data_IF_934204900594
#
_entry.id   IF_934204900594
#
_cell.length_a   1.000
_cell.length_b   1.000
_cell.length_c   1.000
_cell.angle_alpha   90.00
_cell.angle_beta   90.00
_cell.angle_gamma   90.00
#
_symmetry.space_group_name_H-M   'P 1'
#
loop_
_entity.id
_entity.type
_entity.pdbx_description
1 polymer ?
#
# COMPACT_ATOMS: atom_id res chain seq x y z
N UNK A 1 -3.94 -12.51 -24.36
CA UNK A 1 -3.47 -12.83 -22.65
C UNK A 1 -1.82 -13.12 -23.29
N UNK A 2 -0.89 -12.16 -23.27
CA UNK A 2 0.23 -11.71 -23.12
C UNK A 2 0.85 -11.64 -21.65
N UNK A 3 1.16 -12.15 -20.55
CA UNK A 3 1.71 -11.86 -19.61
C UNK A 3 3.00 -11.78 -19.69
N UNK A 4 3.53 -10.96 -19.06
CA UNK A 4 4.93 -10.78 -18.82
C UNK A 4 5.29 -11.82 -17.74
N UNK A 5 5.73 -12.48 -17.98
CA UNK A 5 6.21 -14.03 -17.54
C UNK A 5 7.69 -13.68 -17.20
N UNK A 6 7.97 -14.08 -15.65
CA UNK A 6 9.24 -13.91 -15.46
C UNK A 6 10.51 -13.82 -16.74
N UNK A 7 10.52 -14.91 -17.61
CA UNK A 7 11.05 -14.57 -18.80
C UNK A 7 11.16 -13.05 -19.26
N UNK A 8 9.81 -12.59 -19.70
CA UNK A 8 10.25 -11.74 -20.24
C UNK A 8 9.99 -10.23 -19.65
N UNK A 9 9.72 -10.15 -18.46
CA UNK A 9 9.99 -9.30 -17.57
C UNK A 9 11.61 -8.80 -17.58
N UNK A 10 12.42 -9.99 -17.19
CA UNK A 10 13.92 -10.43 -17.39
C UNK A 10 14.31 -9.58 -18.63
N UNK A 11 14.15 -10.29 -19.78
CA UNK A 11 14.56 -9.60 -20.82
C UNK A 11 14.28 -7.80 -20.97
N UNK A 12 13.07 -7.51 -20.82
CA UNK A 12 12.49 -5.62 -20.89
C UNK A 12 13.54 -5.19 -19.67
N UNK A 13 13.78 -5.71 -18.56
CA UNK A 13 14.42 -5.13 -17.50
C UNK A 13 16.19 -4.76 -18.05
N UNK A 14 16.38 -5.98 -18.94
CA UNK A 14 17.90 -5.73 -19.59
C UNK A 14 17.50 -4.60 -20.33
N UNK A 15 16.55 -3.97 -21.35
CA UNK A 15 16.77 -3.09 -22.16
C UNK A 15 16.49 -1.96 -21.30
N UNK A 16 15.57 -2.02 -20.11
CA UNK A 16 15.51 -0.83 -19.68
C UNK A 16 16.80 -0.58 -18.80
N UNK A 17 17.58 -0.97 -18.26
CA UNK A 17 18.84 -1.08 -17.95
C UNK A 17 19.62 0.22 -18.16
N UNK A 18 19.77 0.17 -19.87
CA UNK A 18 20.71 0.96 -20.68
C UNK A 18 19.71 2.01 -21.31
N UNK A 19 18.42 1.87 -21.32
CA UNK A 19 17.83 2.71 -22.41
C UNK A 19 17.70 3.95 -21.49
N UNK A 20 18.13 5.40 -21.82
CA UNK A 20 18.24 6.44 -21.94
C UNK A 20 16.98 7.77 -21.87
N UNK A 21 16.44 7.25 -22.51
CA UNK A 21 15.32 7.79 -23.78
C UNK A 21 13.70 7.59 -22.87
N UNK A 22 13.25 6.79 -22.57
CA UNK A 22 12.23 6.19 -21.90
C UNK A 22 11.77 7.03 -20.71
N UNK A 23 10.94 7.98 -20.69
CA UNK A 23 10.27 8.78 -19.56
C UNK A 23 9.40 8.34 -18.99
N UNK A 24 8.10 7.96 -19.60
CA UNK A 24 7.12 7.32 -19.15
C UNK A 24 7.09 5.70 -19.88
N UNK A 25 7.35 5.30 -18.65
CA UNK A 25 6.72 3.31 -19.24
C UNK A 25 4.89 2.80 -18.62
N UNK A 26 4.69 2.50 -19.50
CA UNK A 26 3.11 2.17 -19.05
C UNK A 26 2.95 0.56 -19.17
N UNK A 27 3.02 -0.15 -18.43
CA UNK A 27 2.82 -2.07 -18.17
C UNK A 27 1.85 -2.22 -17.01
N UNK A 28 0.67 -1.26 -17.56
CA UNK A 28 -0.61 -1.57 -16.76
C UNK A 28 -1.06 -3.18 -18.28
N UNK A 29 -1.94 -3.74 -17.21
CA UNK A 29 -2.41 -5.25 -17.69
C UNK A 29 -1.40 -5.81 -18.40
N UNK A 30 -0.11 -5.87 -17.96
CA UNK A 30 0.48 -6.91 -18.28
C UNK A 30 1.12 -8.52 -17.64
N UNK A 31 0.22 -8.70 -16.82
CA UNK A 31 0.40 -9.95 -15.79
C UNK A 31 1.70 -10.13 -15.45
N UNK A 32 1.93 -8.58 -14.36
CA UNK A 32 3.17 -8.70 -13.69
C UNK A 32 2.79 -9.20 -12.15
N UNK A 33 3.39 -10.23 -11.88
CA UNK A 33 3.32 -11.23 -10.55
C UNK A 33 4.24 -10.56 -9.79
N UNK A 34 4.17 -10.83 -8.27
CA UNK A 34 5.18 -10.62 -7.14
C UNK A 34 6.50 -11.00 -7.17
N UNK A 35 6.54 -12.29 -8.39
CA UNK A 35 8.23 -12.85 -9.03
C UNK A 35 8.42 -11.72 -9.84
N UNK A 36 7.44 -11.42 -10.30
CA UNK A 36 7.88 -10.14 -11.68
C UNK A 36 8.14 -8.64 -11.64
N UNK A 37 7.56 -8.62 -10.51
CA UNK A 37 7.59 -7.40 -9.39
C UNK A 37 9.16 -7.24 -8.52
N UNK A 38 9.93 -7.88 -8.22
CA UNK A 38 10.75 -8.37 -7.79
C UNK A 38 12.19 -8.03 -8.90
N UNK A 39 11.68 -8.66 -10.22
CA UNK A 39 12.41 -8.40 -11.11
C UNK A 39 12.84 -7.20 -11.77
N UNK A 40 11.98 -6.66 -11.92
CA UNK A 40 11.34 -5.28 -12.39
C UNK A 40 12.14 -3.67 -11.38
N UNK A 41 12.05 -4.34 -10.08
CA UNK A 41 12.79 -3.70 -8.62
C UNK A 41 14.01 -3.73 -9.13
N UNK A 42 14.68 -4.31 -9.91
CA UNK A 42 16.20 -4.24 -10.61
C UNK A 42 16.58 -3.43 -11.54
N UNK A 43 15.47 -3.34 -12.39
CA UNK A 43 15.71 -2.20 -13.54
C UNK A 43 15.07 -0.68 -13.04
N UNK A 44 14.06 -0.87 -12.41
CA UNK A 44 13.79 0.53 -11.86
C UNK A 44 14.84 1.55 -10.35
N UNK A 45 16.02 0.52 -10.22
CA UNK A 45 16.61 0.85 -9.42
C UNK A 45 17.71 1.68 -10.12
N UNK A 46 18.02 0.51 -11.35
CA UNK A 46 19.14 0.52 -12.13
C UNK A 46 19.34 2.21 -13.07
N UNK A 47 17.78 2.20 -13.84
CA UNK A 47 17.28 3.00 -14.22
C UNK A 47 17.35 4.57 -14.31
N UNK A 48 17.85 5.51 -14.54
CA UNK A 48 18.17 6.90 -14.03
C UNK A 48 17.42 8.28 -15.11
N UNK A 49 15.89 7.03 -16.20
CA UNK A 49 15.82 8.23 -17.11
C UNK A 49 13.88 7.97 -16.97
N UNK A 50 13.68 6.88 -16.53
CA UNK A 50 12.41 6.80 -16.18
C UNK A 50 11.97 7.60 -15.25
N UNK A 51 10.78 8.41 -15.61
CA UNK A 51 10.03 9.34 -14.90
C UNK A 51 8.77 8.91 -14.16
N UNK A 52 8.15 8.26 -15.04
CA UNK A 52 6.69 7.48 -15.06
C UNK A 52 6.59 5.92 -14.71
N UNK A 53 5.86 5.56 -14.03
CA UNK A 53 5.96 3.97 -14.51
C UNK A 53 4.21 3.96 -13.75
N UNK A 54 3.66 2.98 -14.89
CA UNK A 54 2.37 2.82 -14.66
C UNK A 54 2.01 0.94 -14.88
N UNK A 55 2.16 0.31 -13.44
CA UNK A 55 1.96 -0.96 -13.90
C UNK A 55 0.86 -1.60 -12.59
N UNK A 56 -0.42 -0.35 -12.57
CA UNK A 56 -1.96 -0.81 -12.92
C UNK A 56 -2.56 -2.46 -13.33
N UNK A 57 -3.72 -2.58 -13.08
CA UNK A 57 -4.70 -3.73 -13.40
C UNK A 57 -3.05 -5.07 -14.13
N UNK A 58 -2.09 -5.23 -12.71
CA UNK A 58 -1.50 -6.03 -12.70
C UNK A 58 -1.76 -7.20 -11.00
N UNK A 59 -1.50 -8.25 -11.56
CA UNK A 59 -2.15 -9.26 -10.00
C UNK A 59 0.01 -9.00 -9.22
N UNK A 60 -0.25 -7.91 -8.49
CA UNK A 60 0.73 -7.48 -7.96
C UNK A 60 1.20 -8.20 -6.42
N UNK A 61 -0.02 -8.80 -6.04
CA UNK A 61 0.20 -9.96 -5.24
C UNK A 61 -1.06 -10.67 -5.09
N UNK A 62 -1.41 -11.31 -4.70
CA UNK A 62 -2.48 -12.52 -4.31
C UNK A 62 -3.27 -11.46 -3.08
N UNK A 63 -4.03 -10.27 -3.58
CA UNK A 63 -4.72 -9.80 -3.11
C UNK A 63 -5.96 -10.21 -2.67
N UNK A 64 -6.32 -11.67 -3.00
CA UNK A 64 -7.40 -12.49 -2.57
C UNK A 64 -7.30 -12.91 -0.94
N UNK A 65 -5.94 -13.06 -0.26
CA UNK A 65 -5.67 -13.15 0.84
C UNK A 65 -5.98 -12.15 1.88
N UNK A 66 -6.05 -10.89 1.22
CA UNK A 66 -6.09 -9.11 2.04
C UNK A 66 -7.38 -8.81 2.01
N UNK A 67 -8.13 -9.56 0.91
CA UNK A 67 -9.88 -9.14 0.81
C UNK A 67 -10.48 -10.37 1.06
N UNK A 68 -9.99 -11.50 1.78
CA UNK A 68 -10.94 -12.80 2.02
C UNK A 68 -11.62 -12.78 3.32
N UNK A 69 -13.20 -12.35 3.56
CA UNK A 69 -14.01 -12.10 4.06
C UNK A 69 -14.29 -13.98 4.14
N UNK A 70 -13.50 -15.22 3.75
CA UNK A 70 -13.54 -16.43 3.19
C UNK A 70 -13.08 -17.54 4.22
N UNK A 71 -11.89 -17.07 4.52
CA UNK A 71 -10.58 -17.83 5.20
C UNK A 71 -9.47 -17.32 6.06
N UNK A 72 -9.82 -17.70 7.61
CA UNK A 72 -9.05 -16.79 8.64
C UNK A 72 -7.57 -17.05 8.46
N UNK A 73 -7.07 -15.86 7.82
CA UNK A 73 -5.25 -15.76 7.83
C UNK A 73 -5.31 -16.48 9.07
N UNK A 74 -4.59 -17.61 8.90
CA UNK A 74 -3.44 -17.99 9.87
C UNK A 74 -2.06 -17.21 10.41
N UNK A 75 -1.93 -16.97 11.80
CA UNK A 75 -0.98 -16.36 12.33
C UNK A 75 -0.05 -15.92 11.53
N UNK A 76 0.43 -14.63 12.62
CA UNK A 76 2.07 -14.21 11.81
C UNK A 76 2.26 -13.47 10.66
N UNK A 77 1.11 -12.85 10.12
CA UNK A 77 0.94 -11.95 8.21
C UNK A 77 2.24 -10.69 8.69
N UNK A 78 2.53 -10.14 10.06
CA UNK A 78 3.52 -8.91 10.06
C UNK A 78 4.24 -9.27 11.69
N UNK A 79 4.90 -10.23 11.72
CA UNK A 79 5.64 -10.21 12.91
C UNK A 79 7.29 -9.60 12.57
N UNK A 80 7.54 -8.64 12.78
CA UNK A 80 8.91 -8.16 11.98
C UNK A 80 8.07 -6.61 11.90
N UNK A 81 9.22 -5.84 12.22
CA UNK A 81 9.19 -4.07 12.50
C UNK A 81 9.00 -3.78 10.73
N UNK A 82 7.77 -3.21 10.85
CA UNK A 82 7.48 -2.59 9.16
C UNK A 82 8.24 -2.84 8.12
N UNK A 83 7.05 -3.30 7.08
CA UNK A 83 7.15 -3.57 5.86
C UNK A 83 8.89 -3.95 5.58
N UNK A 84 9.74 -4.71 6.43
CA UNK A 84 10.95 -4.30 6.08
C UNK A 84 11.57 -5.35 7.52
N UNK A 85 11.30 -6.66 7.15
CA UNK A 85 12.10 -7.81 7.17
C UNK A 85 11.07 -9.18 7.26
N UNK A 86 11.74 -9.85 6.02
CA UNK A 86 10.75 -11.36 5.79
C UNK A 86 11.63 -12.35 6.07
N UNK A 87 11.61 -13.25 7.49
CA UNK A 87 11.81 -14.27 7.79
C UNK A 87 11.42 -15.08 7.12
N UNK A 88 12.57 -16.06 6.74
CA UNK A 88 11.81 -17.83 6.31
C UNK A 88 11.24 -18.43 7.29
N UNK A 89 9.92 -18.43 7.37
CA UNK A 89 9.06 -19.60 8.01
C UNK A 89 8.09 -20.02 7.22
N UNK A 90 8.00 -21.05 7.09
CA UNK A 90 6.89 -21.84 6.31
C UNK A 90 5.81 -22.11 6.66
N UNK A 91 4.72 -21.06 6.15
CA UNK A 91 3.12 -21.54 5.87
C UNK A 91 2.77 -20.64 4.57
N UNK A 92 1.75 -20.89 3.80
CA UNK A 92 0.73 -20.32 3.15
C UNK A 92 1.34 -18.94 2.97
N UNK A 93 2.20 -18.01 2.86
CA UNK A 93 2.94 -17.08 2.86
C UNK A 93 2.54 -16.10 1.82
N UNK A 94 1.61 -15.01 2.17
CA UNK A 94 1.31 -14.31 0.66
C UNK A 94 2.41 -13.59 0.37
N UNK A 95 2.83 -13.95 -0.89
CA UNK A 95 4.32 -13.05 -1.03
C UNK A 95 4.50 -11.39 -1.41
N UNK A 96 4.21 -11.13 -0.46
CA UNK A 96 4.84 -9.79 -0.69
C UNK A 96 6.01 -8.78 -0.83
N UNK A 97 7.32 -10.05 -0.76
CA UNK A 97 8.60 -9.99 -0.93
C UNK A 97 8.97 -9.04 -2.04
N UNK A 98 8.03 -9.89 -3.35
CA UNK A 98 8.45 -8.76 -4.59
C UNK A 98 7.55 -7.53 -4.56
N UNK A 99 6.80 -6.77 -4.17
CA UNK A 99 5.83 -6.24 -3.95
C UNK A 99 6.69 -5.07 -3.16
N UNK A 100 7.14 -5.38 -1.85
CA UNK A 100 8.05 -4.66 -1.12
C UNK A 100 9.09 -4.10 -1.67
N UNK A 101 10.12 -5.32 -2.73
CA UNK A 101 11.18 -5.18 -2.91
C UNK A 101 11.32 -3.87 -4.68
N UNK A 102 10.48 -4.04 -5.02
CA UNK A 102 9.81 -3.26 -5.87
C UNK A 102 9.59 -1.53 -5.46
N UNK A 103 9.04 -1.28 -4.11
CA UNK A 103 9.07 0.02 -3.51
C UNK A 103 10.08 0.15 -2.99
N UNK A 104 10.89 -0.55 -2.02
CA UNK A 104 12.24 -0.09 -1.83
C UNK A 104 13.09 0.30 -3.07
N UNK A 105 12.67 -0.43 -4.38
CA UNK A 105 13.38 -0.04 -5.85
C UNK A 105 13.15 1.33 -6.21
N UNK A 106 11.32 1.48 -5.76
CA UNK A 106 11.00 2.86 -6.36
C UNK A 106 11.39 3.85 -5.09
N UNK A 107 11.52 3.83 -3.95
CA UNK A 107 12.19 4.59 -2.87
C UNK A 107 13.66 4.97 -3.21
N UNK A 108 14.33 3.69 -3.54
CA UNK A 108 15.79 4.75 -4.32
C UNK A 108 16.08 4.98 -5.29
N UNK A 109 14.57 4.80 -6.64
CA UNK A 109 15.27 5.53 -7.82
C UNK A 109 15.75 7.04 -7.71
N UNK A 110 16.05 7.14 -8.60
CA UNK A 110 16.92 8.86 -8.53
C UNK A 110 15.99 9.70 -9.38
N UNK A 111 15.12 9.29 -10.41
CA UNK A 111 14.57 9.10 -11.54
C UNK A 111 12.72 9.65 -11.28
N UNK A 112 12.60 8.31 -10.80
CA UNK A 112 10.94 8.17 -10.71
C UNK A 112 10.55 9.65 -9.85
N UNK A 113 9.35 10.08 -10.08
CA UNK A 113 8.51 11.29 -9.67
C UNK A 113 6.98 10.34 -9.37
N UNK A 114 6.52 9.19 -10.33
CA UNK A 114 5.28 9.36 -10.15
C UNK A 114 5.59 7.89 -10.51
N UNK A 115 4.08 7.04 -9.70
CA UNK A 115 4.20 5.47 -10.09
C UNK A 115 2.27 5.29 -10.05
N UNK A 116 1.92 4.54 -10.73
CA UNK A 116 0.31 4.29 -10.56
C UNK A 116 0.55 3.24 -10.47
N UNK A 117 -0.75 2.41 -9.16
CA UNK A 117 -0.85 0.98 -9.19
C UNK A 117 -1.77 0.54 -9.28
N UNK A 118 -2.72 1.02 -9.32
CA UNK A 118 -4.46 1.08 -9.27
C UNK A 118 -4.88 1.49 -10.57
N UNK A 119 -5.91 1.20 -11.22
CA UNK A 119 -7.00 1.46 -11.96
C UNK A 119 -7.16 2.44 -11.88
N UNK A 120 -7.87 2.79 -10.63
CA UNK A 120 -8.27 4.03 -10.42
C UNK A 120 -7.98 5.40 -10.82
N UNK A 121 -8.69 5.90 -11.49
CA UNK A 121 -8.45 7.08 -11.80
C UNK A 121 -7.71 8.24 -10.72
N UNK A 122 -6.71 8.52 -10.86
CA UNK A 122 -5.95 9.80 -9.90
C UNK A 122 -5.12 8.99 -8.52
N UNK A 123 -5.20 7.94 -8.53
CA UNK A 123 -4.62 6.66 -8.07
C UNK A 123 -2.75 6.59 -7.83
N UNK A 124 -2.20 7.65 -8.96
CA UNK A 124 -0.74 7.66 -8.85
C UNK A 124 -0.10 8.65 -8.07
N UNK A 125 0.80 8.01 -6.95
CA UNK A 125 1.41 7.94 -5.97
C UNK A 125 2.62 9.28 -6.23
N UNK A 126 2.70 10.31 -5.85
CA UNK A 126 4.21 11.24 -5.88
C UNK A 126 4.88 10.72 -5.27
N UNK A 127 6.07 10.11 -5.58
CA UNK A 127 6.80 9.52 -5.19
C UNK A 127 7.76 10.69 -4.28
N UNK A 128 8.47 11.80 -4.75
CA UNK A 128 9.12 12.70 -4.45
C UNK A 128 8.24 13.54 -3.31
N UNK A 129 7.08 13.64 -3.35
CA UNK A 129 6.11 14.52 -1.83
C UNK A 129 6.35 13.31 -1.11
N UNK A 130 6.08 11.99 -1.30
CA UNK A 130 5.46 11.10 -0.50
C UNK A 130 7.60 10.82 0.66
N UNK A 131 8.41 10.89 -0.31
CA UNK A 131 9.56 10.89 0.40
C UNK A 131 10.52 11.78 0.91
N UNK A 132 9.42 13.34 0.40
CA UNK A 132 10.20 14.96 1.09
C UNK A 132 11.01 14.88 0.37
N UNK A 133 11.51 14.54 -1.03
CA UNK A 133 12.22 15.42 -1.50
C UNK A 133 12.37 16.80 -2.29
N UNK A 134 13.66 17.18 -1.04
CA UNK A 134 13.36 19.12 -1.88
C UNK A 134 12.77 19.53 -0.70
N UNK A 135 12.14 18.93 0.43
CA UNK A 135 11.29 19.72 1.13
C UNK A 135 12.12 20.41 2.04
N UNK A 136 11.46 21.72 2.40
CA UNK A 136 11.83 22.75 3.05
C UNK A 136 10.96 23.56 4.42
N UNK A 137 9.86 22.87 4.27
CA UNK A 137 8.80 23.38 5.13
C UNK A 137 7.84 22.08 5.31
N UNK A 138 7.12 22.37 6.09
CA UNK A 138 5.58 21.99 6.27
C UNK A 138 4.70 21.63 4.88
N UNK A 139 4.96 20.17 4.82
CA UNK A 139 4.26 19.68 3.42
C UNK A 139 2.91 18.81 3.65
N UNK A 140 2.09 19.13 2.42
CA UNK A 140 0.89 18.42 2.83
C UNK A 140 1.14 17.21 1.61
N UNK A 141 0.43 16.22 1.90
CA UNK A 141 0.27 14.79 1.42
C UNK A 141 -1.05 14.43 1.62
N UNK A 142 -1.73 14.88 0.10
CA UNK A 142 -3.36 14.56 -0.25
C UNK A 142 -3.15 13.72 -1.20
N UNK A 143 -3.77 12.35 -0.44
CA UNK A 143 -3.94 10.96 -0.68
C UNK A 143 -5.58 10.69 -0.47
N UNK A 144 -6.64 11.51 -0.08
CA UNK A 144 -7.96 10.79 0.08
C UNK A 144 -8.51 10.73 -1.53
N UNK A 145 -9.58 9.89 -1.13
CA UNK A 145 -10.50 9.67 -2.59
C UNK A 145 -9.74 9.45 -3.91
N UNK A 146 -8.48 8.29 -3.96
CA UNK A 146 -7.69 7.88 -5.02
C UNK A 146 -8.03 6.45 -5.15
N UNK A 147 -8.99 5.77 -4.60
CA UNK A 147 -8.79 4.29 -4.88
C UNK A 147 -7.58 2.89 -4.54
N UNK A 148 -6.76 3.80 -3.38
CA UNK A 148 -5.34 3.30 -3.13
C UNK A 148 -6.02 1.74 -2.24
N UNK A 149 -5.32 1.03 -2.52
CA UNK A 149 -5.51 -0.61 -1.92
C UNK A 149 -4.22 -1.08 -0.81
N UNK A 150 -4.02 -2.04 -0.29
CA UNK A 150 -3.58 -2.68 0.12
C UNK A 150 -1.61 -2.45 -0.56
N UNK A 151 -1.79 -2.46 -1.56
CA UNK A 151 -0.75 -2.54 -2.49
C UNK A 151 -0.35 -0.97 -2.55
N UNK A 152 -0.76 0.16 -2.73
CA UNK A 152 -0.49 1.51 -2.34
C UNK A 152 0.06 1.81 -0.79
N UNK A 153 -0.80 0.89 -0.29
CA UNK A 153 -0.40 0.70 1.44
C UNK A 153 1.23 0.77 1.80
N UNK A 154 1.38 -0.21 1.13
CA UNK A 154 3.00 -1.00 0.92
C UNK A 154 3.84 0.12 0.57
N UNK A 155 3.56 0.80 -0.75
CA UNK A 155 4.05 1.88 -1.03
C UNK A 155 4.76 3.39 -0.28
N UNK A 156 3.21 3.67 -0.33
CA UNK A 156 3.51 4.71 0.80
C UNK A 156 4.07 4.37 2.02
N UNK A 157 4.04 3.40 2.72
CA UNK A 157 4.45 3.07 4.13
C UNK A 157 6.18 3.32 3.81
N UNK A 158 6.81 2.61 2.30
CA UNK A 158 7.66 2.43 2.33
C UNK A 158 8.91 3.56 1.78
N UNK A 159 7.96 4.65 1.32
CA UNK A 159 8.53 5.76 0.93
C UNK A 159 8.35 6.64 1.74
N UNK A 160 7.79 6.71 2.91
CA UNK A 160 7.56 7.72 3.89
C UNK A 160 8.30 7.79 4.68
N UNK A 161 9.18 6.86 4.88
CA UNK A 161 10.31 6.39 6.01
C UNK A 161 11.68 7.08 5.83
N UNK A 162 11.28 7.86 4.71
CA UNK A 162 12.71 8.57 4.29
C UNK A 162 12.50 10.22 4.69
N UNK A 163 10.82 10.74 4.83
CA UNK A 163 10.25 11.70 4.58
C UNK A 163 10.41 12.26 6.12
N UNK A 164 11.10 13.35 6.68
CA UNK A 164 11.56 13.57 8.00
C UNK A 164 10.66 15.53 8.18
N UNK A 165 10.31 15.84 6.81
CA UNK A 165 9.45 17.22 6.93
C UNK A 165 7.99 17.11 6.62
N UNK A 166 7.29 16.14 5.96
CA UNK A 166 5.87 16.28 5.72
C UNK A 166 4.85 16.48 7.26
N UNK A 167 3.84 17.22 7.30
CA UNK A 167 3.57 17.37 8.64
C UNK A 167 1.43 16.86 8.21
N UNK A 168 1.28 16.69 7.26
CA UNK A 168 0.05 16.18 7.01
C UNK A 168 -0.27 15.25 5.66
N UNK A 169 -1.25 14.23 6.45
CA UNK A 169 -1.08 13.00 5.33
C UNK A 169 -2.97 12.86 5.43
N UNK A 170 -3.69 13.05 4.44
CA UNK A 170 -4.77 12.69 3.97
C UNK A 170 -4.74 11.41 3.30
N UNK A 171 -5.37 9.93 4.13
CA UNK A 171 -5.87 9.22 3.66
C UNK A 171 -7.09 8.71 3.35
N UNK A 172 -8.01 9.80 3.41
CA UNK A 172 -9.36 9.53 3.65
C UNK A 172 -10.06 8.59 2.41
N UNK A 173 -11.02 7.91 2.20
CA UNK A 173 -12.12 7.37 1.60
C UNK A 173 -10.95 6.74 0.40
N UNK A 174 -10.35 5.75 0.89
CA UNK A 174 -9.49 4.59 0.14
C UNK A 174 -10.09 2.99 0.80
N UNK A 175 -9.13 1.99 0.33
CA UNK A 175 -9.39 0.60 0.55
C UNK A 175 -8.30 0.40 1.00
N UNK A 176 -7.41 0.90 1.96
CA UNK A 176 -6.20 0.63 2.38
C UNK A 176 -6.28 -1.03 3.27
N UNK A 177 -6.69 -1.29 4.02
CA UNK A 177 -7.43 -2.25 4.46
C UNK A 177 -6.94 -2.07 5.79
N UNK A 178 -7.30 -2.73 6.88
CA UNK A 178 -6.28 -2.49 8.55
C UNK A 178 -5.21 -2.72 8.51
N UNK A 179 -4.50 -3.59 7.87
CA UNK A 179 -3.05 -4.36 7.64
C UNK A 179 -2.73 -3.12 7.16
N UNK A 180 -3.30 -2.57 5.88
CA UNK A 180 -2.04 -1.28 5.14
C UNK A 180 -2.20 -0.15 5.77
N UNK A 181 -2.99 -0.04 6.59
CA UNK A 181 -3.27 1.21 7.06
C UNK A 181 -2.07 1.05 8.43
N UNK A 182 -2.27 0.13 9.31
CA UNK A 182 -1.27 -0.34 10.27
C UNK A 182 0.17 -0.09 9.52
N UNK A 183 0.67 -0.67 8.44
CA UNK A 183 1.89 -0.73 8.23
C UNK A 183 2.32 0.91 8.12
N UNK A 184 1.44 1.99 7.28
CA UNK A 184 1.68 3.13 6.51
C UNK A 184 1.84 3.87 8.12
N UNK A 185 0.63 3.55 9.48
CA UNK A 185 0.54 4.77 10.61
C UNK A 185 2.00 4.19 11.23
N UNK A 186 2.35 2.94 11.13
CA UNK A 186 4.18 2.59 12.13
C UNK A 186 5.46 2.74 11.06
N UNK A 187 5.06 3.29 10.03
CA UNK A 187 6.53 3.85 9.13
C UNK A 187 6.00 5.72 9.16
N UNK A 188 5.03 6.09 10.04
CA UNK A 188 5.43 7.66 10.60
C UNK A 188 6.32 8.13 10.81
N UNK A 189 6.64 9.36 10.66
CA UNK A 189 7.90 10.10 11.37
C UNK A 189 7.02 11.26 12.46
N UNK A 190 7.79 11.35 13.38
CA UNK A 190 7.71 12.24 14.65
C UNK A 190 7.17 14.04 14.12
N UNK A 191 7.17 14.18 12.52
CA UNK A 191 6.97 15.52 12.26
C UNK A 191 5.51 15.60 12.14
N UNK A 192 5.17 14.16 11.81
CA UNK A 192 2.79 14.41 11.23
C UNK A 192 2.76 15.09 12.62
N UNK A 193 1.55 15.90 12.15
CA UNK A 193 0.37 16.94 12.78
C UNK A 193 -0.68 16.68 12.70
N UNK A 194 -0.94 16.50 11.61
CA UNK A 194 -2.43 15.84 11.00
C UNK A 194 -2.49 14.84 9.95
N UNK A 195 -3.22 13.77 10.70
CA UNK A 195 -3.33 12.57 10.20
C UNK A 195 -4.84 12.04 9.75
N UNK A 196 -5.65 12.09 8.61
CA UNK A 196 -7.11 11.72 8.16
C UNK A 196 -6.76 10.31 7.53
N UNK A 197 -7.06 9.17 8.82
CA UNK A 197 -7.49 7.80 7.81
C UNK A 197 -8.63 7.57 8.04
N UNK A 198 -9.66 8.26 8.16
CA UNK A 198 -10.92 8.16 8.05
C UNK A 198 -11.68 7.12 6.71
N UNK A 199 -12.88 6.43 6.73
CA UNK A 199 -13.36 5.49 5.89
C UNK A 199 -12.01 4.72 4.79
N UNK A 200 -10.95 4.14 5.38
CA UNK A 200 -10.00 3.68 4.69
C UNK A 200 -9.88 2.08 4.95
N UNK A 201 -10.87 1.04 5.92
CA UNK A 201 -11.29 0.31 5.75
C UNK A 201 -12.42 -0.22 5.18
N UNK A 202 -12.67 -0.82 4.57
CA UNK A 202 -14.26 -1.67 4.03
C UNK A 202 -15.05 -2.15 5.03
N UNK A 203 -15.80 -1.42 5.66
CA UNK A 203 -16.33 -2.71 6.72
C UNK A 203 -17.59 -2.17 5.90
N UNK A 204 -18.63 -3.56 4.95
CA UNK A 204 -19.64 -3.82 4.98
C UNK A 204 -21.04 -3.07 5.81
N UNK A 205 -22.24 -2.37 5.62
CA UNK A 205 -22.86 -1.45 6.55
C UNK A 205 -24.05 -2.16 6.12
N UNK A 206 -24.30 -3.31 7.01
CA UNK A 206 -25.70 -3.74 6.81
C UNK A 206 -27.02 -3.02 6.82
N UNK A 207 -26.37 -1.98 6.81
CA UNK A 207 -28.00 -0.88 6.87
C UNK A 207 -28.74 -1.12 5.99
N UNK A 208 -28.69 -1.40 4.86
CA UNK A 208 -29.44 -1.04 3.26
C UNK A 208 -29.48 -2.75 3.03
N UNK A 209 -29.31 -3.57 3.65
CA UNK A 209 -29.10 -5.27 3.05
C UNK A 209 -30.59 -6.04 3.21
N UNK A 210 -31.34 -5.45 4.58
CA UNK A 210 -32.33 -6.05 5.49
C UNK A 210 -33.52 -5.84 4.49
N UNK A 211 -33.85 -5.66 3.36
CA UNK A 211 -35.24 -5.67 2.73
C UNK A 211 -35.82 -6.95 1.74
N UNK A 212 -34.79 -7.86 1.69
CA UNK A 212 -35.41 -9.14 0.68
C UNK A 212 -34.25 -9.84 1.58
N UNK A 213 -35.25 -11.35 1.49
CA UNK A 213 -34.50 -12.41 2.12
C UNK A 213 -34.66 -12.97 3.37
N UNK A 214 -35.90 -12.89 3.74
CA UNK A 214 -35.96 -13.84 5.18
C UNK A 214 -35.94 -15.47 5.22
N UNK A 215 -34.66 -15.44 5.29
CA UNK A 215 -33.99 -16.95 5.49
C UNK A 215 -32.45 -17.31 5.16
N UNK A 216 -32.14 -16.69 5.60
CA UNK A 216 -29.95 -17.23 6.19
C UNK A 216 -30.26 -17.23 7.81
N UNK A 217 -29.84 -18.87 7.91
CA UNK A 217 -29.74 -19.27 9.11
C UNK A 217 -28.33 -18.52 9.27
N UNK A 218 -28.18 -18.73 10.97
CA UNK A 218 -27.57 -17.88 11.36
C UNK A 218 -25.90 -18.22 11.64
N UNK A 219 -25.43 -18.47 10.29
CA UNK A 219 -24.07 -18.77 10.00
C UNK A 219 -23.63 -17.50 9.04
N UNK A 220 -24.35 -16.54 8.90
CA UNK A 220 -23.54 -15.43 8.01
C UNK A 220 -23.58 -14.24 8.11
N UNK A 221 -22.54 -13.90 9.28
CA UNK A 221 -22.50 -12.59 9.83
C UNK A 221 -20.67 -12.77 8.84
N UNK A 222 -20.38 -12.46 8.44
CA UNK A 222 -19.31 -11.53 7.87
C UNK A 222 -18.75 -10.09 8.19
N UNK A 223 -17.80 -10.24 9.08
CA UNK A 223 -17.03 -9.51 10.17
C UNK A 223 -15.54 -9.26 9.64
N UNK A 224 -15.32 -8.09 9.68
CA UNK A 224 -13.55 -8.01 9.32
C UNK A 224 -12.95 -8.37 10.44
N UNK A 225 -11.75 -9.81 9.93
CA UNK A 225 -11.08 -9.87 11.37
C UNK A 225 -10.66 -9.58 12.56
N UNK A 226 -10.90 -9.65 13.66
CA UNK A 226 -10.72 -8.52 14.76
C UNK A 226 -9.45 -8.25 15.13
N UNK A 227 -8.44 -9.29 14.94
CA UNK A 227 -7.15 -9.04 14.77
C UNK A 227 -6.66 -7.76 13.81
N UNK A 228 -6.60 -8.08 13.16
CA UNK A 228 -6.23 -6.75 12.35
C UNK A 228 -6.40 -5.34 12.10
N UNK A 229 -8.10 -5.29 12.55
CA UNK A 229 -8.44 -3.85 13.18
C UNK A 229 -7.99 -3.67 15.07
N UNK A 230 -7.21 -4.41 16.07
CA UNK A 230 -6.95 -4.43 17.00
C UNK A 230 -5.34 -4.21 16.67
N UNK A 231 -4.30 -4.20 15.76
CA UNK A 231 -3.31 -3.98 15.45
C UNK A 231 -3.23 -2.68 14.75
N UNK A 232 -4.34 -2.05 13.89
CA UNK A 232 -4.41 -1.14 13.60
C UNK A 232 -4.76 -0.10 14.47
N UNK A 233 -5.68 -0.66 15.54
CA UNK A 233 -5.35 0.58 17.21
C UNK A 233 -4.49 0.39 18.04
N UNK A 234 -3.61 -0.42 18.37
CA UNK A 234 -2.64 -0.46 18.92
C UNK A 234 -1.55 0.58 17.87
N UNK A 235 -1.35 0.60 16.70
CA UNK A 235 -0.56 1.27 16.15
C UNK A 235 -1.06 2.69 16.41
N UNK A 236 -2.40 3.20 16.23
CA UNK A 236 -3.09 4.50 16.43
C UNK A 236 -2.56 5.01 17.86
N UNK A 237 -3.22 3.93 18.64
CA UNK A 237 -2.66 4.28 20.44
C UNK A 237 -1.41 4.91 20.30
N UNK A 238 0.35 4.21 20.13
CA UNK A 238 1.48 4.96 19.81
C UNK A 238 1.58 5.98 18.89
N UNK A 239 0.39 6.45 18.27
CA UNK A 239 0.65 7.82 17.70
C UNK A 239 0.82 8.71 18.99
N UNK A 240 0.02 8.67 20.65
CA UNK A 240 0.51 9.51 21.50
C UNK A 240 1.74 9.33 21.67
N UNK A 241 2.80 9.02 21.36
CA UNK A 241 4.18 9.31 21.52
C UNK A 241 4.39 9.94 20.49
N UNK A 242 4.00 10.68 19.26
CA UNK A 242 4.03 11.94 18.55
C UNK A 242 3.32 13.27 19.25
N UNK A 243 4.52 13.65 19.60
CA UNK A 243 4.48 14.97 20.75
C UNK A 243 4.35 16.30 19.63
N UNK A 244 4.30 16.22 18.04
CA UNK A 244 3.43 17.19 16.99
C UNK A 244 2.43 17.30 16.97
N UNK A 245 1.45 15.26 17.09
CA UNK A 245 0.18 15.66 16.70
C UNK A 245 -0.89 16.22 16.41
N UNK A 246 -1.46 17.05 16.37
CA UNK A 246 -2.42 18.13 16.65
C UNK A 246 -3.55 17.54 15.94
N UNK A 247 -3.71 16.76 14.91
CA UNK A 247 -5.28 16.51 14.64
C UNK A 247 -5.34 14.99 14.06
N UNK A 248 -5.93 13.92 14.87
CA UNK A 248 -6.07 12.21 13.88
C UNK A 248 -7.74 12.40 13.89
N UNK A 249 -7.89 12.07 12.46
CA UNK A 249 -9.42 12.19 11.74
C UNK A 249 -9.80 10.43 11.91
N UNK A 250 -10.50 9.56 12.59
CA UNK A 250 -10.29 8.42 11.91
C UNK A 250 -12.21 7.77 12.17
N UNK A 251 -12.77 6.76 12.01
CA UNK A 251 -13.88 6.57 12.14
C UNK A 251 -14.30 6.67 13.69
N UNK A 252 -15.72 6.48 13.91
CA UNK A 252 -16.08 6.28 15.17
C UNK A 252 -16.40 4.36 15.38
N UNK A 253 -16.66 3.80 14.28
CA UNK A 253 -16.61 2.51 14.46
C UNK A 253 -15.63 1.74 14.83
N UNK A 254 -14.28 2.12 14.57
CA UNK A 254 -13.20 0.97 14.93
C UNK A 254 -12.42 1.90 16.63
N UNK A 255 -13.65 2.81 17.13
CA UNK A 255 -13.57 3.32 18.60
C UNK A 255 -14.51 2.34 19.66
N UNK A 256 -14.82 1.77 19.29
CA UNK A 256 -15.89 0.86 20.36
C UNK A 256 -16.39 -0.74 20.12
N UNK A 257 -15.55 -1.75 20.42
CA UNK A 257 -15.76 -2.68 21.53
C UNK A 257 -14.61 -3.38 22.63
#
# INVERSE_FOLDING_TARGET
>A
DETLASGAMRLLCGVLKYNTLIKALNLSGRGITPDSASILAIAVKANSTITSLDISDNPLSDVAMYNTDKDEPNQELLEGDSFGSVSEAATKKVDIKGLSGLAEAVKLSTSLTAITLESTKGSTLPIGTLRGDGAKKAHIVDLARKGLSFISAIFVGILIRSNTHFTELALSSNELTASGATGIITSLSKSIKFLDISNIVFVEDRSKADKKDTKLTSAAITAVPQQPLLKLWAAVSELGALEKLERLTMDRNHITR
#
